data_IF_268850782115
#
_entry.id   IF_268850782115
#
_cell.length_a   1.000
_cell.length_b   1.000
_cell.length_c   1.000
_cell.angle_alpha   90.00
_cell.angle_beta   90.00
_cell.angle_gamma   90.00
#
_symmetry.space_group_name_H-M   'P 1'
#
loop_
_entity.id
_entity.type
_entity.pdbx_description
1 polymer ?
#
# COMPACT_ATOMS: atom_id res chain seq x y z
N UNK A 1 46.97 7.47 5.07
CA UNK A 1 46.48 5.69 6.43
C UNK A 1 45.19 6.23 7.01
N UNK A 2 44.47 7.31 7.36
CA UNK A 2 43.23 7.60 7.73
C UNK A 2 42.41 6.90 7.33
N UNK A 3 41.98 7.26 5.82
CA UNK A 3 41.07 6.58 5.13
C UNK A 3 41.37 5.17 4.94
N UNK A 4 41.93 4.54 5.49
CA UNK A 4 42.49 3.00 5.30
C UNK A 4 41.84 2.28 6.62
N UNK A 5 41.93 2.83 7.92
CA UNK A 5 41.53 2.99 9.06
C UNK A 5 40.38 3.14 9.12
N UNK A 6 38.99 4.28 8.09
CA UNK A 6 37.77 4.39 8.45
C UNK A 6 37.37 3.16 7.54
N UNK A 7 38.21 2.94 6.35
CA UNK A 7 37.13 1.89 5.38
C UNK A 7 37.45 0.12 6.33
N UNK A 8 38.23 0.08 6.73
CA UNK A 8 38.23 -1.05 8.00
C UNK A 8 37.39 -1.25 9.15
N UNK A 9 37.35 -0.04 9.87
CA UNK A 9 36.46 0.17 10.70
C UNK A 9 34.98 0.30 9.75
N UNK A 10 34.26 0.73 8.91
CA UNK A 10 33.19 0.57 8.12
C UNK A 10 33.14 -0.99 7.74
N UNK A 11 34.00 -1.58 7.03
CA UNK A 11 34.08 -3.34 7.10
C UNK A 11 33.53 -4.40 8.37
N UNK A 12 34.48 -3.71 9.26
CA UNK A 12 34.23 -4.61 10.45
C UNK A 12 33.04 -4.22 11.36
N UNK A 13 32.24 -3.06 10.71
CA UNK A 13 30.96 -2.56 11.33
C UNK A 13 30.40 -3.23 10.68
N UNK A 14 29.96 -3.64 9.30
CA UNK A 14 29.12 -4.03 8.57
C UNK A 14 29.12 -5.91 8.53
N UNK A 15 30.63 -5.87 9.01
CA UNK A 15 30.40 -7.59 9.51
C UNK A 15 29.71 -7.92 10.85
N UNK A 16 30.15 -7.31 11.96
CA UNK A 16 29.56 -7.29 13.15
C UNK A 16 27.58 -7.20 12.99
N UNK A 17 27.02 -6.36 12.27
CA UNK A 17 25.70 -5.82 12.16
C UNK A 17 25.17 -7.26 11.61
N UNK A 18 25.81 -7.67 10.09
CA UNK A 18 25.63 -9.49 9.45
C UNK A 18 25.81 -9.94 10.20
N UNK A 19 26.75 -10.43 11.28
CA UNK A 19 26.59 -11.32 12.95
C UNK A 19 25.08 -11.27 13.31
N UNK A 20 24.99 -10.19 13.81
CA UNK A 20 24.19 -10.04 15.02
C UNK A 20 22.49 -10.59 14.10
N UNK A 21 22.43 -10.28 12.61
CA UNK A 21 21.19 -10.33 11.84
C UNK A 21 21.14 -11.99 11.96
N UNK A 22 22.34 -12.72 11.61
CA UNK A 22 22.67 -13.99 11.06
C UNK A 22 21.96 -14.58 12.83
N UNK A 23 22.66 -14.47 14.03
CA UNK A 23 22.25 -15.06 15.01
C UNK A 23 20.92 -14.69 15.39
N UNK A 24 20.44 -13.80 15.57
CA UNK A 24 18.70 -13.17 15.33
C UNK A 24 18.06 -14.07 14.57
N UNK A 25 18.44 -14.47 13.22
CA UNK A 25 18.11 -15.62 12.19
C UNK A 25 18.16 -16.76 12.50
N UNK A 26 19.38 -17.38 13.19
CA UNK A 26 19.72 -18.78 13.61
C UNK A 26 18.67 -19.03 14.75
N UNK A 27 18.87 -18.00 15.92
CA UNK A 27 17.67 -18.20 16.69
C UNK A 27 16.11 -18.82 16.06
N UNK A 28 15.51 -18.11 15.06
CA UNK A 28 14.28 -17.97 14.47
C UNK A 28 14.16 -19.34 13.70
N UNK A 29 14.81 -20.32 12.83
CA UNK A 29 15.30 -21.12 12.30
C UNK A 29 14.54 -21.34 10.91
N UNK A 30 15.05 -19.89 10.48
CA UNK A 30 14.25 -19.62 9.33
C UNK A 30 15.39 -19.86 8.06
N UNK A 31 15.69 -20.61 6.75
CA UNK A 31 16.42 -20.27 5.85
C UNK A 31 16.37 -19.31 5.15
N UNK A 32 17.55 -18.73 5.12
CA UNK A 32 17.26 -17.16 3.56
C UNK A 32 17.31 -18.07 2.28
N UNK A 33 16.40 -17.94 1.40
CA UNK A 33 16.44 -17.96 -0.01
C UNK A 33 17.61 -17.16 -0.21
N UNK A 34 18.33 -17.39 -1.06
CA UNK A 34 19.38 -16.31 -1.29
C UNK A 34 19.05 -15.15 -2.81
N UNK A 35 17.34 -15.80 -3.20
CA UNK A 35 17.01 -15.03 -4.19
C UNK A 35 16.55 -13.29 -3.96
N UNK A 36 16.65 -12.82 -2.65
CA UNK A 36 16.29 -11.28 -2.16
C UNK A 36 17.43 -10.99 -1.49
N UNK A 37 18.85 -11.57 -1.64
CA UNK A 37 19.86 -10.63 -1.27
C UNK A 37 19.81 -9.55 -2.02
N UNK A 38 20.70 -8.37 -1.85
CA UNK A 38 20.83 -7.23 -2.46
C UNK A 38 19.95 -6.33 -2.77
N UNK A 39 18.41 -6.62 -2.40
CA UNK A 39 17.24 -5.57 -2.83
C UNK A 39 17.11 -4.27 -1.65
N UNK A 40 16.86 -2.88 -2.27
CA UNK A 40 16.43 -2.12 -2.18
C UNK A 40 14.99 -1.96 -1.03
N UNK A 41 14.75 -1.66 0.64
CA UNK A 41 13.30 -1.86 0.97
C UNK A 41 11.95 -1.32 0.15
N UNK A 42 12.35 -0.56 -0.73
CA UNK A 42 11.47 0.19 -1.68
C UNK A 42 11.11 -0.83 -2.81
N UNK A 43 11.66 -1.45 -3.32
CA UNK A 43 11.81 -2.71 -4.56
C UNK A 43 10.60 -4.02 -3.61
N UNK A 44 11.25 -3.93 -2.25
CA UNK A 44 11.46 -5.17 -1.42
C UNK A 44 9.57 -5.10 -1.21
N UNK A 45 9.32 -4.19 -0.88
CA UNK A 45 7.71 -3.49 -0.81
C UNK A 45 6.92 -3.40 -2.25
N UNK A 46 7.48 -3.39 -3.28
CA UNK A 46 6.84 -3.23 -4.35
C UNK A 46 6.39 -4.31 -4.91
N UNK A 47 7.54 -5.19 -4.40
CA UNK A 47 7.46 -6.87 -5.01
C UNK A 47 6.18 -7.42 -3.80
N UNK A 48 5.94 -7.53 -2.70
CA UNK A 48 5.43 -7.75 -1.58
C UNK A 48 3.87 -7.56 -2.21
N UNK A 49 4.10 -6.39 -2.42
CA UNK A 49 2.58 -5.88 -3.27
C UNK A 49 2.24 -6.75 -4.51
N UNK A 50 3.26 -6.86 -5.32
CA UNK A 50 2.94 -7.81 -6.76
C UNK A 50 2.84 -9.29 -6.23
N UNK A 51 2.85 -9.32 -5.42
CA UNK A 51 2.88 -10.89 -4.75
C UNK A 51 1.66 -11.51 -3.99
N UNK A 52 1.52 -10.38 -3.53
CA UNK A 52 -0.13 -10.15 -3.26
C UNK A 52 -0.76 -10.34 -3.96
N UNK A 53 -1.23 -9.51 -4.58
CA UNK A 53 -1.79 -9.00 -5.94
C UNK A 53 -2.28 -10.23 -6.99
N UNK A 54 -0.74 -11.13 -7.12
CA UNK A 54 -0.99 -12.00 -7.71
C UNK A 54 -1.43 -13.20 -7.56
N UNK A 55 -1.51 -13.48 -5.87
CA UNK A 55 -1.81 -14.22 -5.33
C UNK A 55 -3.86 -14.04 -4.96
N UNK A 56 -3.90 -12.88 -4.68
CA UNK A 56 -5.27 -13.06 -4.94
C UNK A 56 -6.17 -13.40 -6.26
N UNK A 57 -5.26 -12.34 -7.53
CA UNK A 57 -5.70 -13.26 -8.37
C UNK A 57 -6.02 -14.68 -8.91
N UNK A 58 -4.67 -15.58 -8.42
CA UNK A 58 -5.10 -17.12 -8.17
C UNK A 58 -6.21 -17.62 -7.38
N UNK A 59 -6.43 -16.91 -6.26
CA UNK A 59 -7.48 -17.28 -5.13
C UNK A 59 -8.78 -16.84 -6.02
N UNK A 60 -9.01 -16.08 -7.04
CA UNK A 60 -10.31 -15.88 -7.61
C UNK A 60 -10.50 -16.50 -8.56
N UNK A 61 -9.31 -16.96 -9.21
CA UNK A 61 -9.17 -18.71 -10.34
C UNK A 61 -9.75 -19.64 -9.27
N UNK A 62 -9.46 -19.85 -8.61
CA UNK A 62 -9.63 -21.40 -8.05
C UNK A 62 -11.22 -21.01 -7.47
N UNK A 63 -11.70 -20.05 -7.19
CA UNK A 63 -13.01 -19.60 -6.42
C UNK A 63 -13.92 -20.12 -8.29
N UNK A 64 -13.46 -19.39 -9.28
CA UNK A 64 -14.19 -19.27 -10.23
C UNK A 64 -14.29 -20.90 -10.43
N UNK A 65 -13.08 -21.33 -10.40
CA UNK A 65 -13.18 -22.72 -10.83
C UNK A 65 -13.98 -23.74 -10.35
N UNK A 66 -13.95 -23.62 -9.07
CA UNK A 66 -14.56 -24.38 -7.99
C UNK A 66 -15.85 -24.15 -7.94
N UNK A 67 -16.82 -22.80 -8.30
CA UNK A 67 -17.99 -22.18 -8.65
C UNK A 67 -18.42 -22.98 -10.23
N UNK A 68 -17.82 -23.15 -11.23
CA UNK A 68 -17.96 -23.86 -12.09
C UNK A 68 -18.17 -25.01 -11.95
N UNK A 69 -17.27 -25.82 -11.12
CA UNK A 69 -17.39 -27.48 -11.16
C UNK A 69 -18.47 -27.75 -10.46
N UNK A 70 -19.08 -27.13 -9.47
CA UNK A 70 -20.00 -26.99 -8.33
C UNK A 70 -21.68 -26.80 -9.55
N UNK A 71 -21.38 -25.99 -10.67
CA UNK A 71 -22.51 -25.67 -11.39
C UNK A 71 -22.69 -27.01 -12.46
N UNK A 72 -21.55 -27.65 -12.56
CA UNK A 72 -21.11 -28.88 -13.58
C UNK A 72 -21.58 -29.70 -12.79
N UNK A 73 -21.38 -29.96 -11.62
CA UNK A 73 -21.88 -31.57 -10.95
C UNK A 73 -23.63 -31.32 -10.93
N UNK A 74 -24.57 -30.21 -10.93
CA UNK A 74 -25.78 -30.08 -11.12
C UNK A 74 -26.55 -30.77 -12.57
N UNK A 75 -27.49 -31.16 -12.84
CA UNK A 75 -27.62 -32.21 -13.97
C UNK A 75 -28.61 -31.14 -15.31
N UNK A 76 -29.21 -30.10 -14.62
CA UNK A 76 -29.90 -28.91 -15.42
C UNK A 76 -29.05 -28.07 -16.27
N UNK A 77 -28.13 -27.96 -16.16
CA UNK A 77 -27.21 -26.65 -16.93
C UNK A 77 -26.66 -26.78 -17.73
N UNK A 78 -27.07 -25.81 -18.61
CA UNK A 78 -26.29 -25.59 -20.04
C UNK A 78 -25.18 -25.38 -19.84
N UNK A 79 -24.55 -25.95 -20.68
CA UNK A 79 -23.30 -26.51 -20.71
C UNK A 79 -22.34 -25.67 -21.25
N UNK A 80 -22.91 -24.50 -22.53
CA UNK A 80 -22.26 -23.75 -23.01
C UNK A 80 -22.04 -22.42 -21.90
N UNK A 81 -22.73 -22.49 -21.15
CA UNK A 81 -22.72 -21.51 -20.41
C UNK A 81 -21.62 -21.35 -19.39
N UNK A 82 -21.40 -22.19 -18.99
CA UNK A 82 -19.95 -23.18 -18.44
C UNK A 82 -18.43 -22.26 -18.87
N UNK A 83 -18.50 -22.31 -20.16
CA UNK A 83 -17.04 -21.70 -21.07
C UNK A 83 -16.62 -20.96 -19.85
N UNK A 84 -17.37 -19.77 -19.71
CA UNK A 84 -16.81 -18.24 -18.77
C UNK A 84 -16.02 -18.56 -17.71
N UNK A 85 -16.68 -20.02 -16.94
CA UNK A 85 -16.01 -19.94 -15.73
C UNK A 85 -14.71 -20.60 -15.76
N UNK A 86 -13.99 -21.35 -17.02
CA UNK A 86 -12.89 -21.38 -17.29
C UNK A 86 -11.80 -20.85 -17.82
N UNK A 87 -10.66 -20.64 -17.44
CA UNK A 87 -10.21 -19.59 -18.18
C UNK A 87 -8.93 -20.61 -19.09
N UNK A 88 -9.22 -21.91 -18.38
CA UNK A 88 -8.13 -22.64 -19.24
C UNK A 88 -8.83 -23.25 -20.80
N UNK A 89 -8.11 -23.89 -22.01
CA UNK A 89 -8.32 -23.87 -23.51
C UNK A 89 -9.11 -25.40 -23.38
N UNK A 90 -8.47 -26.30 -22.95
CA UNK A 90 -8.90 -27.64 -22.95
C UNK A 90 -10.17 -27.95 -21.83
N UNK A 91 -10.26 -27.40 -20.73
CA UNK A 91 -11.60 -27.32 -20.49
C UNK A 91 -12.79 -26.27 -21.01
N UNK A 92 -12.65 -25.29 -21.66
CA UNK A 92 -13.33 -25.06 -22.27
C UNK A 92 -14.14 -25.54 -23.60
N UNK A 93 -12.83 -26.24 -24.77
CA UNK A 93 -13.00 -27.52 -25.35
C UNK A 93 -14.01 -28.43 -25.03
N UNK A 94 -13.67 -29.13 -24.03
CA UNK A 94 -14.16 -30.33 -23.54
C UNK A 94 -15.88 -29.60 -23.05
N UNK A 95 -15.78 -28.30 -22.65
CA UNK A 95 -17.06 -28.14 -22.16
C UNK A 95 -17.87 -27.75 -23.76
N UNK A 96 -17.30 -27.37 -24.77
CA UNK A 96 -18.08 -26.88 -25.83
C UNK A 96 -18.81 -28.43 -26.37
N UNK A 97 -17.70 -29.68 -26.48
CA UNK A 97 -17.95 -30.72 -26.94
C UNK A 97 -19.32 -31.89 -26.06
N UNK A 98 -18.95 -31.23 -24.57
CA UNK A 98 -20.13 -31.38 -23.75
C UNK A 98 -21.30 -30.79 -24.37
N UNK A 99 -21.30 -30.29 -24.78
CA UNK A 99 -22.55 -29.35 -24.76
C UNK A 99 -23.12 -29.55 -26.15
N UNK A 100 -22.37 -29.65 -27.06
CA UNK A 100 -22.43 -30.14 -28.52
C UNK A 100 -23.80 -31.61 -28.89
N UNK A 101 -22.94 -32.41 -28.11
CA UNK A 101 -23.42 -33.75 -27.67
C UNK A 101 -25.03 -33.71 -26.72
N UNK A 102 -24.83 -32.68 -25.85
CA UNK A 102 -26.03 -32.29 -25.38
C UNK A 102 -27.15 -31.82 -25.71
N UNK A 103 -26.83 -31.07 -26.49
CA UNK A 103 -27.50 -30.87 -27.53
C UNK A 103 -28.19 -31.53 -28.80
N UNK A 104 -27.20 -32.41 -29.48
CA UNK A 104 -27.62 -33.27 -30.55
C UNK A 104 -28.42 -34.28 -29.69
N UNK A 105 -28.34 -35.24 -28.34
CA UNK A 105 -29.36 -35.70 -27.63
C UNK A 105 -30.46 -35.04 -27.28
N UNK A 106 -30.84 -34.16 -27.17
CA UNK A 106 -32.26 -33.36 -26.84
C UNK A 106 -32.93 -33.08 -28.54
N UNK A 107 -32.22 -33.18 -29.52
CA UNK A 107 -32.56 -32.96 -30.80
C UNK A 107 -33.06 -34.44 -31.10
N UNK A 108 -33.69 -35.21 -30.34
CA UNK A 108 -34.40 -36.49 -30.78
C UNK A 108 -34.90 -37.37 -32.20
N UNK A 109 -35.47 -36.19 -32.68
CA UNK A 109 -36.38 -36.69 -33.80
C UNK A 109 -35.03 -37.46 -34.94
N UNK A 110 -34.06 -37.85 -34.83
CA UNK A 110 -33.58 -38.54 -35.92
C UNK A 110 -32.11 -39.56 -35.52
N UNK A 111 -32.54 -39.48 -34.04
CA UNK A 111 -31.58 -40.68 -33.55
C UNK A 111 -32.67 -41.99 -33.20
N UNK A 112 -31.97 -43.55 -33.92
CA UNK A 112 -32.01 -44.59 -33.17
C UNK A 112 -31.27 -44.76 -31.76
N UNK A 113 -32.04 -45.88 -31.04
CA UNK A 113 -32.12 -45.82 -29.90
C UNK A 113 -30.60 -46.23 -29.16
N UNK A 114 -29.81 -46.90 -30.33
CA UNK A 114 -28.93 -47.62 -30.27
C UNK A 114 -27.61 -46.41 -30.54
N UNK A 115 -28.12 -45.32 -31.34
CA UNK A 115 -26.91 -44.08 -31.50
C UNK A 115 -27.36 -43.58 -30.04
N UNK A 116 -28.27 -43.13 -29.70
CA UNK A 116 -28.76 -42.14 -28.56
C UNK A 116 -27.89 -43.31 -27.57
N UNK A 117 -27.73 -44.84 -26.89
CA UNK A 117 -26.97 -45.27 -26.38
C UNK A 117 -25.59 -44.64 -26.34
N UNK A 118 -25.32 -44.66 -27.58
CA UNK A 118 -23.60 -44.39 -28.30
C UNK A 118 -23.32 -42.96 -27.48
N UNK A 119 -24.19 -42.48 -27.86
CA UNK A 119 -24.00 -40.87 -27.49
C UNK A 119 -23.78 -40.11 -26.12
N UNK A 120 -25.12 -41.32 -25.20
CA UNK A 120 -25.19 -41.14 -23.64
C UNK A 120 -23.99 -41.40 -23.47
N UNK A 121 -22.97 -42.19 -23.84
CA UNK A 121 -22.19 -43.24 -23.36
C UNK A 121 -20.60 -41.98 -23.85
N UNK A 122 -20.51 -41.80 -24.91
CA UNK A 122 -19.35 -40.99 -25.13
C UNK A 122 -19.78 -39.47 -24.27
N UNK A 123 -21.13 -38.93 -24.00
CA UNK A 123 -21.62 -37.60 -23.28
C UNK A 123 -20.60 -38.15 -21.61
N UNK A 124 -21.26 -39.36 -21.02
CA UNK A 124 -20.68 -39.92 -19.67
C UNK A 124 -19.20 -39.79 -19.62
N UNK A 125 -18.64 -40.20 -20.56
CA UNK A 125 -16.85 -40.34 -20.86
C UNK A 125 -16.65 -38.71 -20.90
N UNK A 126 -16.82 -38.46 -21.53
CA UNK A 126 -16.54 -36.61 -21.65
C UNK A 126 -17.03 -35.76 -20.62
N UNK A 127 -17.77 -36.34 -19.73
CA UNK A 127 -18.14 -35.56 -18.37
C UNK A 127 -17.28 -36.30 -17.37
N UNK A 128 -17.07 -37.47 -17.02
CA UNK A 128 -15.85 -37.75 -16.56
C UNK A 128 -14.33 -37.47 -17.09
N UNK A 129 -13.86 -37.41 -17.96
CA UNK A 129 -12.60 -37.13 -18.43
C UNK A 129 -12.64 -34.68 -18.18
N UNK A 130 -13.56 -34.33 -18.29
CA UNK A 130 -13.83 -33.11 -17.87
C UNK A 130 -13.59 -32.42 -16.12
N UNK A 131 -14.75 -33.50 -15.36
CA UNK A 131 -14.35 -33.88 -14.02
C UNK A 131 -13.27 -34.09 -13.34
N UNK A 132 -12.34 -34.79 -13.60
CA UNK A 132 -11.04 -35.14 -13.60
C UNK A 132 -9.64 -34.09 -14.38
N UNK A 133 -10.36 -33.03 -15.21
CA UNK A 133 -9.54 -32.47 -15.64
C UNK A 133 -9.89 -31.36 -14.85
N UNK A 134 -10.54 -30.87 -14.49
CA UNK A 134 -11.08 -29.69 -13.34
C UNK A 134 -10.39 -29.92 -12.45
N UNK A 135 -10.59 -31.29 -11.46
CA UNK A 135 -9.73 -31.41 -10.50
C UNK A 135 -8.45 -31.25 -10.24
N UNK A 136 -7.98 -31.75 -11.28
CA UNK A 136 -6.11 -31.79 -12.00
C UNK A 136 -6.15 -29.78 -11.50
N UNK A 137 -6.67 -28.87 -12.59
CA UNK A 137 -6.50 -27.79 -12.89
C UNK A 137 -6.52 -26.68 -11.00
N UNK A 138 -7.67 -27.39 -10.73
CA UNK A 138 -7.62 -26.86 -8.95
C UNK A 138 -6.19 -27.32 -8.33
N UNK A 139 -6.19 -28.50 -8.45
CA UNK A 139 -4.98 -28.84 -7.77
C UNK A 139 -3.77 -27.80 -8.04
N UNK A 140 -3.00 -27.63 -9.29
CA UNK A 140 -2.26 -27.08 -9.94
C UNK A 140 -2.11 -25.64 -9.43
N UNK A 141 -3.63 -24.93 -9.35
CA UNK A 141 -3.90 -23.77 -8.75
C UNK A 141 -3.58 -23.19 -7.40
N UNK A 142 -4.19 -24.58 -6.80
CA UNK A 142 -3.75 -24.71 -5.38
C UNK A 142 -2.01 -24.81 -5.51
N UNK A 143 -1.56 -25.70 -5.90
CA UNK A 143 0.23 -25.40 -5.42
C UNK A 143 0.46 -24.25 -6.05
N UNK A 144 0.26 -23.71 -7.10
CA UNK A 144 0.48 -22.36 -7.50
C UNK A 144 0.36 -21.31 -6.36
N UNK A 145 -0.84 -21.13 -5.94
CA UNK A 145 -0.90 -20.23 -4.40
C UNK A 145 -0.09 -20.60 -2.96
N UNK A 146 0.43 -22.15 -2.62
CA UNK A 146 1.37 -22.12 -2.09
C UNK A 146 2.30 -21.81 -2.12
N UNK A 147 3.06 -22.02 -3.78
CA UNK A 147 4.27 -21.32 -4.07
C UNK A 147 4.07 -19.93 -3.81
N UNK A 148 3.64 -19.41 -4.23
CA UNK A 148 2.90 -17.46 -3.97
C UNK A 148 3.18 -17.51 -2.35
N UNK A 149 2.53 -18.17 -1.46
CA UNK A 149 2.65 -18.00 0.06
C UNK A 149 3.68 -18.04 0.36
N UNK A 150 4.62 -18.78 -0.02
CA UNK A 150 6.15 -19.59 0.21
C UNK A 150 6.97 -18.02 0.00
N UNK A 151 6.97 -18.03 -1.53
CA UNK A 151 6.85 -16.28 -1.79
C UNK A 151 6.97 -15.03 -1.11
N UNK A 152 5.76 -14.75 -0.61
CA UNK A 152 5.42 -13.80 0.47
C UNK A 152 6.02 -14.09 1.88
N UNK A 153 6.06 -15.00 2.03
CA UNK A 153 6.47 -15.49 3.15
C UNK A 153 8.25 -14.76 3.31
N UNK A 154 9.06 -15.57 1.93
CA UNK A 154 10.78 -15.32 1.58
C UNK A 154 10.57 -13.62 1.85
N UNK A 155 9.61 -12.96 1.06
CA UNK A 155 10.08 -11.31 0.46
C UNK A 155 10.06 -10.73 2.40
N UNK A 156 8.56 -11.03 3.25
CA UNK A 156 8.26 -10.31 4.36
C UNK A 156 9.78 -10.64 5.13
N UNK A 157 10.47 -11.69 4.96
CA UNK A 157 11.81 -12.02 5.62
C UNK A 157 12.88 -11.01 5.11
N UNK A 158 12.78 -10.66 4.06
CA UNK A 158 13.94 -10.13 3.22
C UNK A 158 13.92 -8.55 3.65
N UNK A 159 12.44 -8.39 3.61
CA UNK A 159 11.75 -7.18 4.52
C UNK A 159 12.46 -6.20 5.75
N UNK A 160 11.77 -7.56 6.52
CA UNK A 160 12.39 -7.73 7.80
C UNK A 160 13.99 -7.43 8.36
N UNK A 161 14.70 -7.63 7.33
CA UNK A 161 16.41 -7.94 7.49
C UNK A 161 16.78 -6.29 7.05
N UNK A 162 15.80 -6.27 5.97
CA UNK A 162 16.62 -4.77 5.84
C UNK A 162 15.88 -3.51 6.58
N UNK A 163 14.77 -3.94 7.19
CA UNK A 163 14.79 -2.68 7.66
C UNK A 163 15.62 -2.68 9.65
N UNK A 164 15.48 -4.14 9.69
CA UNK A 164 16.84 -4.53 10.69
C UNK A 164 18.02 -3.72 10.60
N UNK A 165 18.56 -3.73 9.15
CA UNK A 165 19.76 -2.69 9.02
C UNK A 165 19.53 -1.08 9.17
N UNK A 166 18.30 -1.24 8.96
CA UNK A 166 18.23 0.42 8.58
C UNK A 166 17.85 0.61 10.25
N UNK A 167 17.03 -0.04 11.08
CA UNK A 167 17.33 0.20 12.51
C UNK A 167 18.80 0.47 13.22
N UNK A 168 19.73 -0.25 13.30
CA UNK A 168 20.84 -0.50 13.54
C UNK A 168 21.61 1.00 12.70
N UNK A 169 21.38 0.97 11.66
CA UNK A 169 22.45 1.91 10.93
C UNK A 169 21.99 3.41 11.73
N UNK A 170 20.53 3.62 12.18
CA UNK A 170 20.15 4.96 12.95
C UNK A 170 20.32 5.42 14.24
N UNK A 171 20.30 4.08 14.81
CA UNK A 171 20.79 4.28 15.88
C UNK A 171 22.36 4.47 16.30
N UNK A 172 23.15 3.79 15.78
CA UNK A 172 24.52 4.66 15.53
C UNK A 172 24.58 5.74 15.08
N UNK A 173 24.15 6.09 14.70
CA UNK A 173 24.22 7.73 13.93
C UNK A 173 24.12 8.63 15.16
N UNK A 174 22.87 7.90 15.74
CA UNK A 174 22.31 8.60 17.23
C UNK A 174 24.09 8.76 18.06
N UNK A 175 24.25 7.53 18.27
CA UNK A 175 25.11 7.37 19.37
C UNK A 175 26.71 8.29 18.56
N UNK A 176 27.01 8.01 17.26
CA UNK A 176 28.45 8.91 16.11
C UNK A 176 28.08 10.73 17.04
N UNK A 177 26.64 10.70 16.90
CA UNK A 177 26.29 12.60 17.06
C UNK A 177 26.30 12.48 18.71
N UNK A 178 25.45 11.66 19.38
CA UNK A 178 25.82 12.05 20.78
C UNK A 178 27.64 12.18 21.34
N UNK A 179 28.31 11.61 21.02
CA UNK A 179 29.88 11.42 20.75
C UNK A 179 30.63 12.51 20.45
N UNK A 180 29.95 12.98 19.16
CA UNK A 180 30.57 14.77 18.80
C UNK A 180 29.96 15.56 19.56
N UNK A 181 28.57 15.17 20.11
CA UNK A 181 27.63 16.59 21.12
C UNK A 181 28.90 16.76 22.51
N UNK A 182 29.17 15.57 23.20
CA UNK A 182 30.06 15.24 24.38
C UNK A 182 31.28 15.94 24.27
N UNK A 183 31.71 16.00 22.93
CA UNK A 183 33.34 15.85 22.91
C UNK A 183 33.46 17.39 22.70
N UNK A 184 32.54 17.88 21.96
CA UNK A 184 32.30 19.89 21.43
C UNK A 184 31.66 19.95 22.80
N UNK A 185 31.33 19.75 23.99
CA UNK A 185 30.68 20.47 24.80
C UNK A 185 32.10 20.16 25.85
N UNK A 186 33.03 19.21 26.02
CA UNK A 186 34.31 19.37 26.78
C UNK A 186 35.65 19.82 26.32
N UNK A 187 35.37 20.56 24.77
CA UNK A 187 36.18 21.00 24.21
C UNK A 187 35.77 22.83 24.72
N UNK A 188 34.55 23.20 24.57
CA UNK A 188 33.76 24.17 25.03
C UNK A 188 34.29 24.70 26.58
N UNK A 189 33.74 23.47 27.33
CA UNK A 189 33.78 23.81 28.67
C UNK A 189 35.61 24.42 29.30
N UNK A 190 36.52 23.27 28.54
CA UNK A 190 38.01 23.63 28.68
C UNK A 190 38.10 25.06 27.69
N UNK A 191 37.78 25.67 27.00
CA UNK A 191 37.69 27.13 26.22
C UNK A 191 37.48 28.03 27.60
N UNK A 192 36.11 27.85 28.13
CA UNK A 192 35.26 28.98 28.97
C UNK A 192 36.56 28.91 30.27
N UNK A 193 36.63 27.72 30.83
CA UNK A 193 37.43 27.39 32.10
C UNK A 193 38.58 28.30 31.66
N UNK A 194 39.43 28.22 30.55
CA UNK A 194 40.78 28.84 29.73
C UNK A 194 40.41 30.29 29.85
N UNK A 195 39.89 31.06 29.37
CA UNK A 195 39.37 32.68 29.51
C UNK A 195 38.84 32.51 30.67
N UNK A 196 38.48 32.09 31.38
CA UNK A 196 37.97 32.45 32.90
C UNK A 196 39.37 32.47 33.80
N UNK A 197 40.31 31.49 33.84
CA UNK A 197 41.20 31.68 34.29
C UNK A 197 42.28 33.19 33.41
N UNK A 198 42.43 33.05 32.45
CA UNK A 198 42.72 34.84 31.86
C UNK A 198 42.35 35.95 32.17
N UNK A 199 40.93 35.89 32.41
CA UNK A 199 40.29 36.74 32.99
C UNK A 199 40.39 37.17 34.41
N UNK A 200 40.52 36.20 35.11
CA UNK A 200 40.63 36.31 36.46
C UNK A 200 42.53 36.89 36.95
N UNK A 201 43.38 36.08 35.77
CA UNK A 201 44.41 36.74 36.12
C UNK A 201 44.33 38.25 35.65
N UNK A 202 44.12 38.66 34.56
CA UNK A 202 43.99 40.35 34.23
C UNK A 202 43.15 40.41 35.23
N UNK A 203 42.10 40.51 36.37
CA UNK A 203 41.43 41.20 37.52
C UNK A 203 42.07 41.11 38.56
N UNK A 204 43.17 40.57 38.80
CA UNK A 204 44.10 40.41 39.80
C UNK A 204 45.03 41.50 39.79
N UNK A 205 45.70 42.55 38.63
CA UNK A 205 45.93 43.19 38.68
C UNK A 205 45.47 44.80 38.20
N UNK A 206 44.14 44.80 38.57
CA UNK A 206 43.10 45.63 38.87
C UNK A 206 43.11 45.96 40.25
N UNK A 207 42.91 47.76 40.47
CA UNK A 207 42.52 47.85 42.04
C UNK A 207 41.44 47.12 42.48
N UNK A 208 41.04 46.49 43.94
CA UNK A 208 39.87 46.46 44.33
C UNK A 208 38.88 47.48 44.31
N UNK A 209 38.91 48.60 44.25
CA UNK A 209 37.57 49.86 44.11
C UNK A 209 37.20 50.40 42.78
N UNK A 210 38.26 49.71 41.83
CA UNK A 210 37.76 50.02 40.76
C UNK A 210 37.34 48.73 40.10
N UNK A 211 37.39 47.56 40.62
CA UNK A 211 36.11 46.22 40.74
C UNK A 211 34.96 46.22 41.09
N UNK A 212 34.85 46.77 42.02
CA UNK A 212 34.01 47.33 42.83
C UNK A 212 32.93 48.18 41.97
N UNK A 213 33.32 49.07 41.20
CA UNK A 213 32.95 50.66 40.85
C UNK A 213 32.38 49.83 39.64
N UNK A 214 33.00 49.05 38.83
CA UNK A 214 32.46 48.23 37.57
C UNK A 214 31.67 47.53 38.03
N UNK A 215 31.49 46.52 38.91
CA UNK A 215 31.10 45.68 39.35
C UNK A 215 29.16 45.80 39.49
N UNK A 216 29.64 47.34 39.98
CA UNK A 216 27.85 47.88 40.55
C UNK A 216 27.62 48.59 39.54
N UNK A 217 28.46 49.35 38.46
CA UNK A 217 27.78 49.67 36.59
C UNK A 217 27.42 47.96 36.22
N UNK A 218 28.05 47.43 36.10
CA UNK A 218 27.25 46.43 35.28
C UNK A 218 26.12 45.45 35.88
N UNK A 219 25.92 45.68 37.18
CA UNK A 219 24.98 45.18 37.62
C UNK A 219 23.56 46.00 37.09
N UNK A 220 23.63 47.48 37.47
CA UNK A 220 23.21 48.48 36.92
C UNK A 220 22.85 48.10 35.02
N UNK A 221 23.97 47.60 34.44
CA UNK A 221 23.64 48.23 32.97
C UNK A 221 22.60 46.87 32.67
N UNK A 222 22.78 45.41 33.16
CA UNK A 222 22.24 44.32 33.07
C UNK A 222 20.74 44.24 33.81
N UNK A 223 20.60 45.07 34.48
CA UNK A 223 19.21 45.32 35.10
C UNK A 223 18.58 46.23 34.26
N UNK A 224 19.36 47.15 33.99
CA UNK A 224 18.76 48.18 32.53
C UNK A 224 18.18 47.22 31.66
N UNK A 225 19.47 46.46 31.00
CA UNK A 225 19.25 45.30 29.60
C UNK A 225 17.85 44.69 29.95
N UNK A 226 17.64 44.06 31.49
CA UNK A 226 16.02 42.69 31.51
C UNK A 226 15.63 43.74 31.51
N UNK A 227 15.35 45.22 31.94
CA UNK A 227 13.98 45.99 31.99
C UNK A 227 13.67 46.56 30.51
N UNK A 228 14.78 46.73 29.94
CA UNK A 228 14.37 47.06 28.17
C UNK A 228 14.14 45.65 27.64
N UNK A 229 14.15 44.38 27.74
CA UNK A 229 14.30 43.18 26.85
C UNK A 229 13.14 43.15 27.05
N UNK A 230 12.45 43.52 28.64
CA UNK A 230 11.27 42.73 29.26
C UNK A 230 9.55 44.12 28.64
N UNK A 231 10.88 45.25 28.43
CA UNK A 231 9.94 46.42 27.81
C UNK A 231 9.54 46.06 26.62
N UNK A 232 10.17 45.79 25.86
CA UNK A 232 10.23 45.03 24.39
C UNK A 232 9.38 43.87 24.08
N UNK A 233 9.62 42.96 25.09
CA UNK A 233 8.31 41.91 25.35
C UNK A 233 7.20 42.21 25.21
N UNK A 234 7.28 43.16 26.57
CA UNK A 234 5.61 43.60 26.54
C UNK A 234 5.07 44.95 25.43
N UNK A 235 5.90 45.67 24.53
CA UNK A 235 5.94 46.18 23.41
C UNK A 235 5.36 45.10 22.44
N UNK A 236 6.45 43.95 22.46
CA UNK A 236 6.04 42.78 20.85
C UNK A 236 4.62 42.38 21.55
N UNK A 237 4.21 41.93 23.22
CA UNK A 237 3.22 41.57 22.98
C UNK A 237 1.83 42.47 23.06
N UNK A 238 1.75 43.89 23.08
CA UNK A 238 1.13 44.33 22.65
C UNK A 238 0.94 44.92 20.79
N UNK A 239 2.10 44.85 20.14
CA UNK A 239 1.93 45.20 18.98
C UNK A 239 1.61 43.79 18.20
N UNK A 240 1.29 42.48 19.21
CA UNK A 240 1.20 41.40 19.01
C UNK A 240 -0.50 41.02 18.69
N UNK A 241 -1.02 41.88 20.23
CA UNK A 241 -2.39 41.96 20.63
C UNK A 241 -3.22 42.80 19.44
N UNK A 242 -2.12 44.02 19.29
CA UNK A 242 -2.82 45.05 18.27
C UNK A 242 -3.07 44.61 16.67
N UNK A 243 -1.92 43.77 16.39
CA UNK A 243 -2.04 43.01 15.40
C UNK A 243 -3.28 41.66 15.50
N UNK A 244 -3.39 41.01 16.62
CA UNK A 244 -4.46 40.16 16.46
C UNK A 244 -5.99 41.08 16.48
N UNK A 245 -5.71 42.29 16.85
CA UNK A 245 -7.35 43.10 16.81
C UNK A 245 -7.23 43.15 15.17
N UNK A 246 -5.81 43.84 14.71
CA UNK A 246 -5.73 44.18 12.93
C UNK A 246 -6.12 42.55 12.11
N UNK A 247 -6.08 41.57 12.65
CA UNK A 247 -6.03 40.12 12.08
C UNK A 247 -7.91 40.07 12.12
N UNK A 248 -8.23 40.45 12.93
CA UNK A 248 -9.63 40.09 13.62
C UNK A 248 -10.31 41.09 12.83
N UNK A 249 -9.82 42.54 12.17
CA UNK A 249 -10.28 43.23 10.84
C UNK A 249 -10.53 42.56 9.65
N UNK A 250 -11.42 41.52 9.16
CA UNK A 250 -11.23 41.33 7.70
C UNK A 250 -10.85 42.30 6.78
N UNK A 251 -9.58 42.44 6.32
CA UNK A 251 -9.29 43.10 5.29
C UNK A 251 -9.48 42.39 4.11
N UNK A 252 -10.65 43.07 3.56
CA UNK A 252 -11.27 42.35 2.34
C UNK A 252 -9.89 42.12 1.04
N UNK A 253 -9.14 41.18 1.40
CA UNK A 253 -8.24 40.01 0.37
C UNK A 253 -9.00 40.69 -1.12
N UNK A 254 -7.73 41.10 -1.82
CA UNK A 254 -7.72 41.43 -2.94
C UNK A 254 -7.79 40.06 -3.62
N UNK A 255 -8.49 39.85 -4.31
CA UNK A 255 -9.33 38.96 -5.25
C UNK A 255 -7.77 38.14 -5.99
N UNK A 256 -7.26 37.01 -5.07
CA UNK A 256 -6.41 35.97 -5.58
C UNK A 256 -7.10 35.61 -7.24
N UNK A 257 -6.12 35.14 -7.88
CA UNK A 257 -6.50 34.76 -9.46
C UNK A 257 -7.16 33.82 -9.41
N UNK A 258 -8.90 34.01 -9.93
CA UNK A 258 -9.06 32.85 -10.78
C UNK A 258 -8.56 31.55 -11.27
N UNK A 259 -8.56 30.49 -10.39
CA UNK A 259 -8.76 29.54 -10.87
C UNK A 259 -9.87 28.89 -11.75
N UNK A 260 -9.76 28.31 -13.07
CA UNK A 260 -11.14 27.95 -13.21
C UNK A 260 -11.71 26.06 -12.85
N UNK A 261 -12.95 27.08 -11.67
CA UNK A 261 -13.39 25.67 -11.26
C UNK A 261 -13.92 24.33 -12.47
N UNK A 262 -12.89 23.28 -11.71
CA UNK A 262 -12.77 22.00 -12.53
C UNK A 262 -14.86 22.11 -13.26
N UNK A 263 -14.84 21.46 -14.41
CA UNK A 263 -16.05 21.60 -15.09
C UNK A 263 -16.75 20.11 -14.41
N UNK A 264 -17.58 20.43 -13.86
CA UNK A 264 -18.76 19.25 -13.25
C UNK A 264 -19.28 18.37 -14.29
N UNK A 265 -18.32 18.04 -14.78
CA UNK A 265 -18.70 17.25 -15.98
C UNK A 265 -19.52 16.08 -15.70
N UNK A 266 -18.98 15.35 -14.65
CA UNK A 266 -19.66 13.92 -13.91
C UNK A 266 -20.33 14.53 -13.18
N UNK A 267 -21.02 15.72 -12.82
CA UNK A 267 -22.55 15.90 -12.02
C UNK A 267 -23.57 16.05 -12.74
N UNK A 268 -23.36 16.83 -13.68
CA UNK A 268 -23.96 16.82 -14.78
C UNK A 268 -24.29 16.10 -15.89
N UNK A 269 -23.59 15.30 -16.13
CA UNK A 269 -23.50 13.51 -16.87
C UNK A 269 -24.02 12.65 -16.07
N UNK A 270 -24.07 12.84 -14.48
CA UNK A 270 -24.93 12.08 -14.01
C UNK A 270 -26.42 12.00 -13.79
N UNK A 271 -26.37 13.20 -13.48
CA UNK A 271 -28.45 14.08 -13.10
C UNK A 271 -28.64 13.69 -14.82
N UNK A 272 -28.17 13.87 -15.75
CA UNK A 272 -28.36 14.02 -17.59
C UNK A 272 -28.84 12.48 -17.64
N UNK A 273 -28.01 11.99 -17.23
CA UNK A 273 -28.05 10.34 -17.40
C UNK A 273 -29.53 9.82 -16.80
N UNK A 274 -29.85 10.21 -15.54
CA UNK A 274 -30.54 9.90 -14.25
C UNK A 274 -32.01 10.17 -15.33
N UNK A 275 -32.12 11.75 -15.44
CA UNK A 275 -33.01 12.27 -16.17
C UNK A 275 -33.48 11.20 -17.68
N UNK A 276 -32.49 11.45 -18.37
CA UNK A 276 -32.48 10.35 -19.48
C UNK A 276 -33.38 9.23 -19.37
N UNK A 277 -33.16 8.56 -18.52
CA UNK A 277 -33.31 7.22 -18.21
C UNK A 277 -34.69 6.97 -17.99
N UNK A 278 -35.04 8.31 -16.65
CA UNK A 278 -36.90 8.39 -16.71
C UNK A 278 -37.65 8.03 -18.05
N UNK A 279 -37.00 9.35 -18.64
CA UNK A 279 -38.03 9.69 -20.22
C UNK A 279 -38.14 8.15 -21.07
N UNK A 280 -36.78 7.80 -21.14
CA UNK A 280 -36.83 6.27 -21.95
C UNK A 280 -37.38 5.47 -21.16
N UNK A 281 -37.70 5.25 -19.85
CA UNK A 281 -38.72 4.13 -19.54
C UNK A 281 -40.06 4.93 -19.43
N UNK A 282 -40.41 5.96 -19.45
CA UNK A 282 -41.92 6.51 -19.62
C UNK A 282 -41.92 6.34 -21.41
N UNK A 283 -41.39 6.36 -22.02
CA UNK A 283 -41.40 6.60 -23.40
C UNK A 283 -41.86 4.76 -23.63
N UNK A 284 -41.03 3.55 -23.29
CA UNK A 284 -41.32 2.32 -23.53
C UNK A 284 -42.89 2.10 -22.73
N UNK A 285 -43.15 2.36 -21.77
CA UNK A 285 -44.12 2.32 -20.68
C UNK A 285 -45.21 2.58 -21.85
N UNK A 286 -45.16 3.80 -22.21
CA UNK A 286 -46.69 4.28 -23.00
C UNK A 286 -46.41 3.67 -24.62
N UNK A 287 -45.41 3.14 -25.08
CA UNK A 287 -45.39 2.21 -26.13
C UNK A 287 -45.62 0.65 -25.85
N UNK A 288 -45.68 0.08 -24.81
CA UNK A 288 -46.14 -0.95 -24.01
C UNK A 288 -48.16 -0.55 -23.98
N UNK A 289 -48.34 0.16 -23.83
CA UNK A 289 -49.98 0.50 -23.66
C UNK A 289 -50.62 0.75 -24.85
N UNK A 290 -49.55 1.57 -26.23
CA UNK A 290 -50.00 1.93 -27.10
C UNK A 290 -50.37 0.49 -28.04
N UNK A 291 -49.28 -0.69 -27.89
CA UNK A 291 -48.81 -1.60 -29.01
C UNK A 291 -49.35 -3.01 -28.26
N UNK A 292 -49.51 -2.79 -26.96
CA UNK A 292 -49.65 -4.07 -25.68
C UNK A 292 -50.69 -4.09 -25.04
N UNK A 293 -51.78 -4.33 -25.62
CA UNK A 293 -52.82 -4.83 -24.96
C UNK A 293 -53.72 -5.80 -26.45
N UNK A 294 -52.40 -6.39 -26.61
CA UNK A 294 -53.68 -7.60 -28.14
C UNK A 294 -53.56 -8.59 -27.01
N UNK A 295 -55.26 -9.37 -27.00
CA UNK A 295 -55.82 -10.11 -26.27
C UNK A 295 -54.95 -11.37 -26.56
N UNK A 296 -54.18 -12.26 -26.07
CA UNK A 296 -53.47 -13.50 -26.63
C UNK A 296 -54.91 -14.48 -26.94
N UNK A 297 -54.32 -15.50 -27.86
CA UNK A 297 -55.61 -16.14 -28.29
C UNK A 297 -55.88 -17.50 -27.66
N UNK A 298 -56.93 -18.08 -27.22
CA UNK A 298 -56.72 -19.26 -26.05
C UNK A 298 -56.02 -20.60 -27.09
N UNK A 299 -55.28 -20.74 -25.75
CA UNK A 299 -54.70 -22.36 -26.03
C UNK A 299 -54.99 -23.35 -26.24
N UNK A 300 -55.08 -24.12 -27.17
CA UNK A 300 -55.85 -25.62 -27.66
C UNK A 300 -54.95 -26.37 -26.69
N UNK A 301 -55.50 -27.78 -25.79
CA UNK A 301 -54.96 -28.49 -24.64
C UNK A 301 -54.91 -29.46 -25.95
N UNK A 302 -53.76 -29.60 -26.49
CA UNK A 302 -53.07 -31.32 -26.64
C UNK A 302 -51.99 -31.48 -25.72
#
# INVERSE_FOLDING_TARGET
>A
DSLSREWVRQNYRLANLKEEIIKNRILSGVEVEKEYQGIDLKTARTLFINAINKRDEILAEIMQMESGKRAFEKECVEYISLVAAFPDSVSQTLIKEIGELHQQLHQERHFTEKEKERTEKKLLQKKEDLGRHMKEAIALSAQKKEGMDERITSIQQAMIDLLGQEIALIEKQIEDRIEKELNYLDQEEKLIEHQLAEIKKELSEVPDLWLKERELQFSADMQQSILESLVRLVEAKNIENDAAILKAKPINEASTKIAPKKPLLFLFGGVGGFIGGIIAAFLLMMHGIYYGFSPRPPKRLC
#
